data_IF_662795972100
#
_entry.id   IF_662795972100
#
_cell.length_a   1.000
_cell.length_b   1.000
_cell.length_c   1.000
_cell.angle_alpha   90.00
_cell.angle_beta   90.00
_cell.angle_gamma   90.00
#
_symmetry.space_group_name_H-M   'P 1'
#
loop_
_entity.id
_entity.type
_entity.pdbx_description
1 polymer ?
#
# COMPACT_ATOMS: atom_id res chain seq x y z
N UNK A 1 -0.76 -18.77 4.03
CA UNK A 1 -2.14 -17.80 4.04
C UNK A 1 -2.14 -17.29 2.73
N UNK A 2 -3.74 -17.07 2.20
CA UNK A 2 -3.29 -16.35 1.07
C UNK A 2 -3.94 -14.88 1.69
N UNK A 3 -3.50 -13.72 1.23
CA UNK A 3 -4.05 -12.17 0.96
C UNK A 3 -4.06 -11.34 -0.20
N UNK A 4 -5.13 -11.01 0.14
CA UNK A 4 -5.26 -9.75 -1.49
C UNK A 4 -5.02 -8.57 -1.19
N UNK A 5 -4.16 -8.13 -1.87
CA UNK A 5 -3.16 -6.32 -1.83
C UNK A 5 -4.29 -6.05 -3.27
N UNK A 6 -4.86 -5.00 -3.32
CA UNK A 6 -5.32 -4.36 -4.18
C UNK A 6 -4.58 -2.89 -4.42
N UNK A 7 -4.86 -2.50 -5.38
CA UNK A 7 -3.91 -1.46 -6.35
C UNK A 7 -4.84 -0.75 -7.58
N UNK A 8 -5.38 0.56 -6.55
CA UNK A 8 -6.07 1.34 -7.23
C UNK A 8 -5.21 2.30 -7.89
N UNK A 9 -5.99 2.82 -9.67
CA UNK A 9 -5.46 3.67 -10.43
C UNK A 9 -5.94 5.20 -10.46
N UNK A 10 -5.25 5.93 -10.75
CA UNK A 10 -5.73 7.69 -10.25
C UNK A 10 -7.11 8.10 -10.61
N UNK A 11 -7.94 8.73 -9.40
CA UNK A 11 -9.27 9.25 -9.98
C UNK A 11 -9.62 10.16 -9.49
N UNK A 12 -8.61 10.87 -8.59
CA UNK A 12 -8.48 12.31 -7.60
C UNK A 12 -7.53 13.03 -8.31
N UNK A 13 -7.79 14.36 -8.03
CA UNK A 13 -6.63 15.56 -8.50
C UNK A 13 -4.98 15.08 -7.87
N UNK A 14 -5.07 14.50 -6.36
CA UNK A 14 -4.11 14.18 -6.17
C UNK A 14 -3.51 12.73 -6.73
N UNK A 15 -3.96 11.94 -7.14
CA UNK A 15 -3.81 10.77 -7.78
C UNK A 15 -3.33 11.21 -9.14
N UNK A 16 -3.70 12.42 -9.84
CA UNK A 16 -2.92 12.79 -10.72
C UNK A 16 -1.63 13.86 -10.73
N UNK A 17 -1.54 14.14 -9.58
CA UNK A 17 -0.44 14.90 -9.29
C UNK A 17 1.03 13.23 -9.19
N UNK A 18 0.26 12.55 -8.42
CA UNK A 18 1.48 10.82 -8.34
C UNK A 18 1.78 10.42 -9.73
N UNK A 19 0.57 10.56 -10.68
CA UNK A 19 0.85 10.23 -12.03
C UNK A 19 1.76 11.23 -12.75
N UNK A 20 1.44 12.95 -12.19
CA UNK A 20 2.51 13.51 -13.62
C UNK A 20 3.95 13.25 -12.57
N UNK A 21 4.24 12.80 -11.26
CA UNK A 21 5.54 12.51 -10.91
C UNK A 21 6.44 11.03 -11.51
N UNK A 22 5.24 10.04 -11.24
CA UNK A 22 5.28 8.60 -11.59
C UNK A 22 5.09 8.26 -12.87
N UNK A 23 4.83 9.01 -13.86
CA UNK A 23 4.38 8.86 -15.29
C UNK A 23 3.15 8.79 -15.90
N UNK A 24 2.52 9.01 -17.04
CA UNK A 24 1.48 8.71 -16.68
C UNK A 24 0.75 7.83 -17.16
N UNK A 25 -0.34 7.27 -16.07
CA UNK A 25 -1.43 6.35 -15.97
C UNK A 25 -1.21 5.02 -16.00
N UNK A 26 0.26 4.23 -16.21
CA UNK A 26 -0.03 2.82 -15.96
C UNK A 26 0.77 2.09 -14.47
N UNK A 27 0.41 3.32 -13.55
CA UNK A 27 1.09 3.02 -12.16
C UNK A 27 -0.14 3.23 -11.24
N UNK A 28 -0.34 2.43 -10.11
CA UNK A 28 -1.09 2.46 -9.41
C UNK A 28 -0.72 3.67 -8.55
N UNK A 29 -1.92 4.90 -8.10
CA UNK A 29 -1.54 5.86 -7.20
C UNK A 29 -2.05 5.11 -5.76
N UNK A 30 -2.60 4.36 -5.35
CA UNK A 30 -2.78 3.84 -3.90
C UNK A 30 -3.12 1.96 -4.14
N UNK A 31 -2.56 1.66 -2.51
CA UNK A 31 -2.38 0.76 -2.30
C UNK A 31 -3.28 0.34 -0.98
N UNK A 32 -4.09 -1.03 -0.99
CA UNK A 32 -5.04 -1.66 -0.15
C UNK A 32 -5.18 -3.23 0.10
N UNK A 33 -5.54 -3.62 1.62
CA UNK A 33 -5.46 -5.50 1.32
C UNK A 33 -6.40 -5.55 2.37
N UNK A 34 -7.01 -6.24 1.95
CA UNK A 34 -7.99 -7.56 2.26
C UNK A 34 -7.51 -8.16 3.32
N UNK A 35 -8.53 -7.79 4.66
CA UNK A 35 -7.91 -8.29 5.78
C UNK A 35 -9.54 -7.82 6.98
N UNK A 36 -9.42 -8.88 7.71
CA UNK A 36 -9.90 -8.52 9.12
C UNK A 36 -11.89 -8.19 8.68
N UNK A 37 -11.82 -9.04 7.50
CA UNK A 37 -13.39 -8.84 6.51
C UNK A 37 -13.78 -7.72 5.75
N UNK A 38 -12.26 -6.72 5.39
CA UNK A 38 -13.32 -5.30 5.03
C UNK A 38 -11.69 -5.13 3.78
N UNK A 39 -11.60 -3.93 3.43
CA UNK A 39 -10.72 -3.27 2.74
C UNK A 39 -9.84 -2.34 3.75
N UNK A 40 -8.76 -2.72 4.11
CA UNK A 40 -7.73 -1.96 4.95
C UNK A 40 -7.01 -0.98 4.27
N UNK A 41 -7.16 0.27 4.49
CA UNK A 41 -6.36 1.51 3.93
C UNK A 41 -5.98 2.92 4.34
N UNK A 42 -5.13 3.42 3.90
CA UNK A 42 -4.79 4.50 4.38
C UNK A 42 -5.21 5.88 3.59
N UNK A 43 -6.39 6.35 4.22
CA UNK A 43 -7.35 7.93 3.70
C UNK A 43 -6.84 9.24 4.20
N UNK A 44 -7.46 10.16 3.41
CA UNK A 44 -7.37 11.36 4.30
C UNK A 44 -8.02 11.34 5.87
N UNK A 45 -8.80 10.50 5.66
CA UNK A 45 -8.87 10.69 7.49
C UNK A 45 -8.11 9.43 8.20
N UNK A 46 -7.19 9.07 8.16
CA UNK A 46 -6.55 7.63 8.56
C UNK A 46 -6.10 6.53 7.91
N UNK A 47 -5.96 5.64 8.94
CA UNK A 47 -6.17 3.91 8.76
C UNK A 47 -7.03 3.53 8.71
N UNK A 48 -8.41 3.16 7.85
CA UNK A 48 -9.65 2.64 7.69
C UNK A 48 -10.29 1.38 7.96
N UNK A 49 -11.28 0.70 7.86
CA UNK A 49 -12.03 -0.23 6.96
C UNK A 49 -12.94 -0.17 6.50
N UNK A 50 -12.34 0.03 5.45
CA UNK A 50 -13.22 0.45 4.00
C UNK A 50 -14.87 -1.09 4.01
N UNK A 51 -15.56 -0.66 3.17
CA UNK A 51 -16.42 -1.87 3.06
C UNK A 51 -16.03 -2.80 1.39
N UNK A 52 -16.53 -4.03 1.25
CA UNK A 52 -15.59 -4.21 0.57
C UNK A 52 -16.17 -4.31 -1.14
N UNK A 53 -17.27 -3.22 -1.31
CA UNK A 53 -17.45 -2.51 -2.53
C UNK A 53 -17.09 -1.42 -2.52
N UNK A 54 -16.10 -0.90 -1.66
CA UNK A 54 -15.20 0.60 -1.77
C UNK A 54 -15.07 0.92 -3.39
N UNK A 55 -14.67 0.03 -3.75
CA UNK A 55 -13.94 0.05 -5.11
C UNK A 55 -14.49 -0.38 -6.54
N UNK A 56 -15.92 -0.09 -6.22
CA UNK A 56 -16.95 -0.94 -7.34
C UNK A 56 -16.90 0.43 -8.41
N UNK A 57 -16.96 0.04 -9.53
CA UNK A 57 -16.66 0.99 -10.84
C UNK A 57 -15.13 2.07 -10.86
N UNK A 58 -14.31 1.76 -10.06
CA UNK A 58 -12.94 2.39 -9.93
C UNK A 58 -12.00 1.07 -11.11
N UNK A 59 -10.84 1.34 -11.61
CA UNK A 59 -10.18 0.93 -12.05
C UNK A 59 -9.11 0.40 -11.02
N UNK A 60 -9.19 -1.08 -11.10
CA UNK A 60 -8.49 -1.52 -9.68
C UNK A 60 -7.60 -2.76 -10.37
N UNK A 61 -6.69 -3.33 -10.00
CA UNK A 61 -5.83 -4.71 -10.00
C UNK A 61 -5.83 -5.10 -8.63
N UNK A 62 -6.00 -6.51 -8.27
CA UNK A 62 -5.91 -7.08 -6.83
C UNK A 62 -4.46 -8.18 -7.06
N UNK A 63 -3.80 -8.09 -6.77
CA UNK A 63 -2.74 -9.68 -6.28
C UNK A 63 -2.86 -10.21 -5.07
N UNK A 64 -3.07 -11.79 -5.24
CA UNK A 64 -3.31 -13.15 -4.14
C UNK A 64 -1.46 -13.48 -4.07
N UNK A 65 -1.25 -12.95 -2.31
CA UNK A 65 -0.12 -12.88 -2.14
C UNK A 65 0.12 -13.99 -1.26
N UNK A 66 0.97 -15.26 -0.95
CA UNK A 66 1.11 -16.15 0.29
C UNK A 66 1.76 -15.20 1.54
N UNK A 67 1.20 -15.45 2.60
CA UNK A 67 1.76 -14.83 3.98
C UNK A 67 1.47 -16.13 4.49
N UNK A 68 3.06 -16.26 5.41
CA UNK A 68 3.62 -17.07 5.69
C UNK A 68 2.42 -17.00 7.40
N UNK A 69 2.56 -15.55 8.14
CA UNK A 69 2.10 -15.92 9.60
C UNK A 69 0.86 -14.81 9.42
N UNK A 70 -0.76 -15.61 9.23
CA UNK A 70 -1.46 -14.47 8.88
C UNK A 70 -2.28 -13.86 10.09
N UNK A 71 -2.06 -14.51 11.31
CA UNK A 71 -2.16 -13.81 13.02
C UNK A 71 -1.26 -12.33 13.16
N UNK A 72 -0.17 -12.61 12.77
CA UNK A 72 0.67 -12.03 12.97
C UNK A 72 0.52 -10.60 11.91
N UNK A 73 0.05 -10.43 10.62
CA UNK A 73 -0.49 -9.67 9.78
C UNK A 73 -1.39 -8.94 10.25
N UNK A 74 -2.50 -9.80 10.83
CA UNK A 74 -3.83 -9.08 11.09
C UNK A 74 -3.41 -8.71 12.97
N UNK A 75 -2.63 -9.35 13.26
CA UNK A 75 -2.74 -8.16 14.79
C UNK A 75 -1.52 -6.64 14.49
N UNK A 76 -0.98 -6.49 13.06
CA UNK A 76 -0.36 -5.56 12.91
C UNK A 76 -1.09 -4.64 12.50
N UNK A 77 -2.25 -5.40 11.22
CA UNK A 77 -3.31 -4.54 10.91
C UNK A 77 -4.41 -3.66 11.93
N UNK A 78 -4.57 -4.49 12.54
CA UNK A 78 -5.33 -4.00 14.22
C UNK A 78 -4.83 -3.18 14.86
N UNK A 79 -3.76 -2.96 15.00
CA UNK A 79 -2.47 -1.56 15.73
C UNK A 79 -2.73 -0.48 15.08
N UNK A 80 -2.45 -0.23 13.36
CA UNK A 80 -2.69 0.58 12.25
C UNK A 80 -4.20 1.03 12.61
N UNK A 81 -5.10 0.50 12.82
CA UNK A 81 -6.42 1.26 12.43
C UNK A 81 -6.35 2.65 13.12
N UNK A 82 -7.05 3.56 13.37
CA UNK A 82 -7.00 4.97 13.41
C UNK A 82 -5.63 5.33 13.61
N UNK A 83 -4.97 5.38 12.84
CA UNK A 83 -3.49 6.16 12.36
C UNK A 83 -3.89 7.07 11.29
N UNK A 84 -3.27 8.09 12.14
CA UNK A 84 -3.79 9.49 10.99
C UNK A 84 -2.43 9.24 9.66
N UNK A 85 -3.12 9.40 8.68
CA UNK A 85 -2.60 9.86 7.12
C UNK A 85 -1.15 10.66 7.24
N UNK A 86 -0.32 9.80 6.83
CA UNK A 86 0.87 10.59 6.54
C UNK A 86 0.91 11.25 5.11
N UNK A 87 0.46 12.58 4.92
CA UNK A 87 1.11 13.22 3.55
C UNK A 87 2.41 13.58 3.04
N UNK A 88 3.11 13.67 3.86
CA UNK A 88 4.73 13.54 3.59
C UNK A 88 5.11 12.45 3.12
N UNK A 89 4.87 11.14 3.81
CA UNK A 89 5.57 10.10 3.12
C UNK A 89 5.01 9.79 1.12
N UNK A 90 3.89 10.15 0.72
CA UNK A 90 3.30 10.11 -0.33
C UNK A 90 4.49 11.10 -0.88
N UNK A 91 4.65 12.80 -0.47
CA UNK A 91 5.59 13.24 -0.99
C UNK A 91 6.80 13.49 -0.94
N UNK A 92 7.44 12.58 -0.09
CA UNK A 92 8.85 11.75 0.10
C UNK A 92 9.10 10.96 -1.04
N UNK A 93 8.27 9.84 -1.18
CA UNK A 93 8.30 8.90 -2.23
C UNK A 93 8.66 9.56 -4.12
N UNK A 94 7.71 10.29 -4.02
CA UNK A 94 7.55 11.03 -5.45
C UNK A 94 8.57 11.76 -5.70
N UNK A 95 9.80 12.77 -4.68
CA UNK A 95 10.62 13.55 -4.20
C UNK A 95 12.17 12.28 -4.47
N UNK A 96 12.21 10.87 -3.99
CA UNK A 96 12.57 9.93 -4.12
C UNK A 96 12.81 9.59 -5.34
N UNK A 97 12.18 9.37 -5.97
CA UNK A 97 11.62 8.79 -7.28
C UNK A 97 12.54 9.91 -8.55
N UNK A 98 11.85 11.24 -8.48
CA UNK A 98 12.44 11.97 -8.74
C UNK A 98 13.82 12.58 -8.75
N UNK A 99 14.55 12.62 -7.26
CA UNK A 99 15.62 13.61 -7.21
C UNK A 99 16.60 12.16 -6.86
N UNK A 100 16.64 11.08 -6.08
CA UNK A 100 17.00 9.85 -5.82
C UNK A 100 17.30 10.83 -4.01
N UNK A 101 16.07 11.24 -3.51
CA UNK A 101 16.55 12.00 -2.05
C UNK A 101 15.68 11.05 -1.13
N UNK A 102 16.48 10.79 0.23
CA UNK A 102 15.57 10.02 0.69
C UNK A 102 15.33 11.25 2.07
N UNK A 103 14.01 10.85 2.52
CA UNK A 103 13.77 12.02 3.46
C UNK A 103 13.73 11.02 4.72
N UNK A 104 14.06 11.44 5.72
CA UNK A 104 13.95 10.95 7.16
C UNK A 104 12.36 10.54 7.32
N UNK A 105 12.01 9.53 7.75
CA UNK A 105 10.61 9.22 8.19
C UNK A 105 10.10 10.01 9.24
N UNK A 106 8.71 10.28 9.69
CA UNK A 106 8.44 10.79 10.43
C UNK A 106 8.61 9.92 12.19
N UNK A 107 8.46 8.89 12.01
CA UNK A 107 9.13 7.57 13.36
C UNK A 107 7.41 7.45 13.78
N UNK A 108 6.54 6.81 12.51
CA UNK A 108 5.77 6.06 13.21
C UNK A 108 4.17 6.49 13.69
N UNK A 109 4.20 8.21 13.44
CA UNK A 109 2.83 9.21 13.85
C UNK A 109 2.01 9.34 12.65
N UNK A 110 2.42 8.71 11.49
CA UNK A 110 1.35 8.57 10.45
C UNK A 110 1.40 7.64 10.27
N UNK A 111 0.49 6.95 8.67
CA UNK A 111 0.64 6.03 8.04
C UNK A 111 0.02 6.30 6.64
N UNK A 112 1.06 6.04 5.62
CA UNK A 112 0.83 5.80 4.25
C UNK A 112 -0.07 4.57 3.83
N UNK A 113 -0.63 4.72 2.29
CA UNK A 113 -1.82 3.58 1.92
C UNK A 113 -0.05 2.89 1.41
N UNK A 114 0.80 2.87 1.01
CA UNK A 114 1.76 1.20 0.72
C UNK A 114 2.70 1.21 1.89
N UNK A 115 3.19 2.12 2.71
CA UNK A 115 3.38 1.65 4.10
C UNK A 115 2.51 0.94 4.97
N UNK A 116 1.69 1.08 4.95
CA UNK A 116 0.52 0.02 5.74
C UNK A 116 0.40 -1.29 5.11
N UNK A 117 0.60 -1.89 4.24
CA UNK A 117 0.63 -2.96 3.22
C UNK A 117 1.55 -3.37 3.65
N UNK A 118 3.15 -2.80 3.25
CA UNK A 118 4.61 -2.95 3.20
C UNK A 118 4.49 -3.11 4.88
N UNK A 119 4.34 -2.91 6.22
CA UNK A 119 4.06 -2.67 7.29
C UNK A 119 3.77 -4.58 7.69
N UNK A 120 2.15 -4.61 7.62
CA UNK A 120 1.12 -6.00 7.62
C UNK A 120 1.78 -6.96 6.79
N UNK A 121 2.18 -6.65 5.49
CA UNK A 121 3.02 -8.08 5.00
C UNK A 121 4.22 -8.29 5.49
N UNK A 122 5.10 -7.34 5.72
CA UNK A 122 6.62 -7.62 7.31
C UNK A 122 6.19 -8.47 8.29
N UNK A 123 5.45 -7.89 9.14
CA UNK A 123 4.54 -8.59 10.59
C UNK A 123 4.17 -9.83 10.03
N UNK A 124 3.60 -10.16 8.76
CA UNK A 124 3.17 -11.30 8.53
C UNK A 124 4.34 -12.60 8.15
N UNK A 125 5.73 -11.82 7.91
CA UNK A 125 6.98 -12.71 7.75
C UNK A 125 7.61 -12.72 5.85
N UNK A 126 6.26 -12.07 5.10
CA UNK A 126 7.15 -11.67 4.19
C UNK A 126 7.56 -10.40 3.33
N UNK A 127 8.94 -10.18 3.79
CA UNK A 127 9.72 -9.06 3.66
C UNK A 127 9.89 -9.25 1.89
N UNK A 128 9.44 -7.91 1.70
CA UNK A 128 9.25 -7.59 0.43
C UNK A 128 10.48 -6.84 0.01
N UNK A 129 11.09 -5.64 1.01
CA UNK A 129 11.61 -4.41 0.85
C UNK A 129 12.80 -4.33 2.15
N UNK A 130 13.98 -5.55 2.02
CA UNK A 130 14.64 -5.86 3.06
C UNK A 130 15.78 -4.36 3.39
N UNK A 131 16.14 -3.90 2.09
CA UNK A 131 17.27 -2.83 2.07
C UNK A 131 16.31 -1.08 2.44
N UNK A 132 15.04 -1.15 2.18
CA UNK A 132 14.35 0.24 2.49
C UNK A 132 13.39 0.23 4.01
N UNK A 133 13.19 1.47 4.06
CA UNK A 133 11.69 1.62 5.23
C UNK A 133 10.50 1.63 4.24
N UNK A 134 9.58 1.02 5.14
CA UNK A 134 8.07 1.07 4.43
C UNK A 134 7.24 2.32 4.33
N UNK A 135 7.98 3.67 4.50
CA UNK A 135 7.40 4.85 4.00
C UNK A 135 7.98 5.37 3.23
N UNK A 136 8.85 4.38 2.44
CA UNK A 136 9.78 4.98 0.96
C UNK A 136 9.00 4.19 0.39
N UNK A 137 8.39 3.45 0.55
CA UNK A 137 7.76 2.77 -0.77
C UNK A 137 6.69 3.17 -2.09
N UNK A 138 6.24 3.21 -2.59
CA UNK A 138 5.38 3.41 -3.78
C UNK A 138 4.48 2.56 -3.84
N UNK A 139 3.44 2.76 -4.45
CA UNK A 139 2.44 1.96 -4.65
C UNK A 139 2.83 1.12 -5.76
N UNK A 140 3.04 1.73 -6.54
CA UNK A 140 3.99 0.87 -8.15
C UNK A 140 5.38 0.23 -7.50
N UNK A 141 5.94 0.93 -6.51
CA UNK A 141 7.31 0.12 -6.32
C UNK A 141 6.64 -1.94 -5.64
N UNK A 142 5.33 -1.06 -4.86
CA UNK A 142 4.88 -2.34 -3.99
C UNK A 142 4.41 -3.32 -5.33
N UNK A 143 3.34 -2.73 -6.10
CA UNK A 143 2.62 -3.52 -6.99
C UNK A 143 4.32 -4.41 -8.36
N UNK A 144 5.07 -3.58 -8.58
CA UNK A 144 6.28 -4.29 -9.11
C UNK A 144 7.28 -5.48 -8.39
N UNK A 145 7.14 -5.21 -6.49
CA UNK A 145 7.72 -6.30 -5.94
C UNK A 145 6.70 -7.70 -5.91
N UNK A 146 5.59 -7.40 -5.92
CA UNK A 146 4.54 -8.44 -5.12
C UNK A 146 4.20 -9.11 -6.49
N UNK A 147 3.97 -8.65 -7.70
CA UNK A 147 3.86 -9.06 -8.79
C UNK A 147 4.45 -10.46 -9.49
N UNK A 148 5.70 -10.60 -9.06
CA UNK A 148 6.13 -11.81 -9.00
C UNK A 148 6.03 -13.15 -8.38
N UNK A 149 5.86 -12.94 -6.67
CA UNK A 149 5.22 -13.24 -5.81
C UNK A 149 3.87 -13.91 -5.70
N UNK A 150 3.06 -12.86 -6.44
CA UNK A 150 2.05 -13.53 -7.09
C UNK A 150 1.16 -14.53 -7.12
N UNK A 151 0.34 -15.14 -6.17
CA UNK A 151 -0.23 -16.63 -6.87
C UNK A 151 -0.91 -16.72 -7.78
N UNK A 152 -0.83 -17.03 -9.33
CA UNK A 152 -1.67 -16.69 -10.66
C UNK A 152 -2.79 -17.97 -10.38
N UNK A 153 -3.82 -17.27 -10.01
CA UNK A 153 -5.35 -18.17 -10.42
C UNK A 153 -5.91 -18.58 -11.37
N UNK A 154 -4.92 -20.20 -11.34
CA UNK A 154 -5.14 -21.22 -11.90
C UNK A 154 -7.10 -21.03 -12.51
N UNK A 155 -7.85 -20.09 -12.85
CA UNK A 155 -8.89 -20.10 -13.34
C UNK A 155 -9.91 -21.55 -14.08
#
# INVERSE_FOLDING_TARGET
MKVDVLFSYPVTEFGKLIDWVEGPGEDPSHAAIYMLGGILEALDTGFVKSPLNAYDGFKHTVLTVDVPNIDAAEAEAAKLLGTPYGYRACLDGGLHDLLGVTVPGDGESTVDCSEAVVRILQAGGLDIFPDFSADNVTPADLLRKLKPLSVKKIL
#
